data_IF_581363802438
#
_entry.id   IF_581363802438
#
_cell.length_a   1.000
_cell.length_b   1.000
_cell.length_c   1.000
_cell.angle_alpha   90.00
_cell.angle_beta   90.00
_cell.angle_gamma   90.00
#
_symmetry.space_group_name_H-M   'P 1'
#
loop_
_entity.id
_entity.type
_entity.pdbx_description
1 polymer ?
#
# COMPACT_ATOMS: atom_id res chain seq x y z
N UNK A 1 -13.12 -10.64 15.28
CA UNK A 1 -13.36 -9.50 14.23
C UNK A 1 -11.92 -9.04 13.86
N UNK A 2 -11.24 -8.06 14.65
CA UNK A 2 -10.48 -7.48 14.16
C UNK A 2 -9.07 -8.38 13.22
N UNK A 3 -8.62 -9.59 14.09
CA UNK A 3 -8.04 -10.87 13.58
C UNK A 3 -8.13 -11.32 12.44
N UNK A 4 -9.69 -11.38 11.77
CA UNK A 4 -9.98 -12.14 10.86
C UNK A 4 -9.63 -11.04 9.47
N UNK A 5 -10.02 -9.56 9.57
CA UNK A 5 -10.15 -8.68 8.59
C UNK A 5 -8.32 -8.34 8.47
N UNK A 6 -7.74 -8.77 9.30
CA UNK A 6 -6.22 -7.89 8.94
C UNK A 6 -5.49 -9.22 8.20
N UNK A 7 -6.01 -10.54 8.76
CA UNK A 7 -5.88 -11.79 7.77
C UNK A 7 -5.64 -11.42 6.40
N UNK A 8 -7.08 -11.11 6.32
CA UNK A 8 -7.86 -10.77 4.64
C UNK A 8 -6.85 -9.88 4.18
N UNK A 9 -6.65 -8.36 4.84
CA UNK A 9 -5.66 -7.76 4.32
C UNK A 9 -4.25 -8.22 4.06
N UNK A 10 -3.72 -9.03 4.73
CA UNK A 10 -2.38 -9.85 4.76
C UNK A 10 -2.83 -10.16 3.25
N UNK A 11 -3.31 -11.81 3.52
CA UNK A 11 -3.62 -12.29 2.21
C UNK A 11 -3.66 -11.49 0.98
N UNK A 12 -4.56 -10.53 1.01
CA UNK A 12 -4.23 -9.28 -0.44
C UNK A 12 -3.21 -8.56 -0.41
N UNK A 13 -2.78 -8.64 0.56
CA UNK A 13 -1.30 -7.59 0.29
C UNK A 13 -0.02 -8.77 -0.41
N UNK A 14 0.03 -9.84 0.13
CA UNK A 14 0.60 -10.84 -0.37
C UNK A 14 0.32 -11.67 -1.53
N UNK A 15 -0.59 -11.94 -2.16
CA UNK A 15 -1.19 -12.33 -3.33
C UNK A 15 -0.59 -10.86 -4.02
N UNK A 16 -1.21 -9.68 -3.40
CA UNK A 16 -0.50 -8.52 -4.67
C UNK A 16 1.27 -8.40 -4.48
N UNK A 17 1.80 -9.02 -3.79
CA UNK A 17 3.33 -8.79 -3.97
C UNK A 17 3.94 -10.50 -4.50
N UNK A 18 3.28 -11.42 -5.10
CA UNK A 18 3.18 -12.44 -5.87
C UNK A 18 3.36 -12.00 -7.52
N UNK A 19 1.96 -11.18 -7.61
CA UNK A 19 1.61 -10.61 -9.01
C UNK A 19 2.64 -9.87 -9.10
N UNK A 20 2.97 -8.61 -8.45
CA UNK A 20 4.29 -8.29 -8.62
C UNK A 20 5.63 -8.49 -9.07
N UNK A 21 5.60 -9.72 -8.40
CA UNK A 21 7.10 -10.46 -8.61
C UNK A 21 7.53 -11.39 -10.04
N UNK A 22 5.77 -11.45 -9.79
CA UNK A 22 5.85 -12.69 -11.73
C UNK A 22 6.17 -11.13 -12.73
N UNK A 23 4.96 -10.07 -12.38
CA UNK A 23 5.20 -9.36 -13.87
C UNK A 23 6.57 -9.13 -14.06
N UNK A 24 7.36 -8.65 -12.96
CA UNK A 24 8.72 -8.07 -12.81
C UNK A 24 9.35 -9.23 -13.63
N UNK A 25 9.18 -10.70 -13.80
CA UNK A 25 9.85 -11.27 -14.21
C UNK A 25 9.71 -11.79 -15.85
N UNK A 26 8.49 -11.42 -16.07
CA UNK A 26 8.32 -11.50 -17.73
C UNK A 26 8.47 -10.26 -18.28
N UNK A 27 8.47 -8.91 -17.24
CA UNK A 27 8.39 -7.27 -18.12
C UNK A 27 9.95 -6.93 -18.96
N UNK A 28 9.88 -6.89 -19.80
CA UNK A 28 11.22 -6.45 -20.21
C UNK A 28 10.57 -4.39 -20.56
N UNK A 29 9.76 -4.02 -20.02
CA UNK A 29 9.10 -2.47 -20.38
C UNK A 29 10.06 -2.11 -18.73
N UNK A 30 10.75 -1.20 -18.72
CA UNK A 30 11.51 -0.19 -17.58
C UNK A 30 10.33 0.70 -17.20
N UNK A 31 9.57 0.93 -17.69
CA UNK A 31 8.59 1.78 -16.60
C UNK A 31 7.77 0.97 -16.67
N UNK A 32 7.03 -0.03 -16.74
CA UNK A 32 6.08 -1.19 -15.55
C UNK A 32 7.07 -1.70 -14.61
N UNK A 33 8.50 -2.19 -14.78
CA UNK A 33 9.33 -2.34 -14.11
C UNK A 33 9.37 -1.91 -12.55
N UNK A 34 9.49 -0.30 -13.56
CA UNK A 34 9.75 0.50 -11.84
C UNK A 34 8.47 0.51 -11.04
N UNK A 35 7.17 0.53 -11.93
CA UNK A 35 5.74 0.48 -10.98
C UNK A 35 5.64 -0.49 -10.04
N UNK A 36 5.89 -2.04 -10.87
CA UNK A 36 5.88 -3.09 -9.73
C UNK A 36 7.16 -3.47 -8.83
N UNK A 37 8.37 -2.51 -8.42
CA UNK A 37 9.29 -2.46 -7.85
C UNK A 37 8.59 -1.47 -6.48
N UNK A 38 7.95 -0.33 -6.78
CA UNK A 38 7.26 0.35 -5.97
C UNK A 38 6.24 0.09 -5.54
N UNK A 39 5.49 -1.02 -5.98
CA UNK A 39 4.31 -1.32 -5.17
C UNK A 39 4.72 -2.67 -4.24
N UNK A 40 5.96 -3.43 -4.52
CA UNK A 40 6.54 -3.99 -3.92
C UNK A 40 6.54 -3.79 -2.70
N UNK A 41 7.70 -2.30 -2.64
CA UNK A 41 8.50 -1.76 -1.02
C UNK A 41 7.35 -1.34 -0.33
N UNK A 42 6.28 -0.76 -1.21
CA UNK A 42 4.82 -0.11 -0.09
C UNK A 42 3.81 -1.38 0.86
N UNK A 43 3.98 -2.71 -0.21
CA UNK A 43 3.58 -3.63 0.54
C UNK A 43 4.30 -4.31 1.35
N UNK A 44 5.78 -4.40 1.25
CA UNK A 44 6.79 -4.82 2.33
C UNK A 44 6.22 -3.69 3.51
N UNK A 45 6.21 -2.15 3.31
CA UNK A 45 6.02 -1.75 4.54
C UNK A 45 4.81 -1.56 5.08
N UNK A 46 3.81 -1.77 4.32
CA UNK A 46 2.61 -2.45 5.30
C UNK A 46 2.30 -3.53 6.06
N UNK A 47 3.46 -4.53 5.62
CA UNK A 47 3.79 -6.05 6.24
C UNK A 47 3.71 -5.31 7.86
N UNK A 48 5.18 -4.45 7.71
CA UNK A 48 5.90 -4.03 8.99
C UNK A 48 4.81 -3.31 9.57
N UNK A 49 4.03 -2.49 8.98
CA UNK A 49 3.15 -1.60 10.21
C UNK A 49 1.97 -2.80 10.25
N UNK A 50 1.17 -3.41 10.10
CA UNK A 50 0.72 -4.82 9.96
C UNK A 50 0.87 -5.71 11.51
N UNK A 51 2.18 -5.52 11.27
CA UNK A 51 3.37 -6.71 12.48
C UNK A 51 3.41 -5.75 13.68
N UNK A 52 3.38 -4.32 13.74
CA UNK A 52 3.56 -3.29 14.84
C UNK A 52 2.33 -3.01 15.07
N UNK A 53 1.53 -2.80 14.69
CA UNK A 53 -0.18 -2.16 15.01
C UNK A 53 -0.90 -3.19 14.64
N UNK A 54 -1.75 -4.18 15.41
CA UNK A 54 -2.75 -4.95 15.21
C UNK A 54 -4.05 -4.73 15.43
N UNK A 55 -4.12 -3.24 14.85
CA UNK A 55 -5.74 -2.70 15.07
C UNK A 55 -5.90 -1.98 14.29
N UNK A 56 -7.02 -1.40 13.38
CA UNK A 56 -7.26 -0.82 12.48
C UNK A 56 -7.32 0.45 12.60
N UNK A 57 -7.78 0.73 13.75
CA UNK A 57 -7.77 2.39 13.63
C UNK A 57 -6.16 3.47 14.02
N UNK A 58 -5.48 2.32 14.52
CA UNK A 58 -4.22 2.67 14.71
C UNK A 58 -3.42 2.48 13.37
N UNK A 59 -3.80 1.62 12.35
CA UNK A 59 -2.95 1.17 11.06
C UNK A 59 -3.98 2.48 9.90
N UNK A 60 -5.23 2.93 10.28
CA UNK A 60 -5.45 3.93 9.38
C UNK A 60 -4.97 5.23 9.63
N UNK A 61 -4.97 5.28 11.11
CA UNK A 61 -3.92 6.28 11.36
C UNK A 61 -2.47 6.85 10.65
N UNK A 62 -1.82 5.46 11.03
CA UNK A 62 -0.26 5.63 10.47
C UNK A 62 -0.16 5.35 8.93
N UNK A 63 -1.59 4.91 8.37
CA UNK A 63 -1.48 5.28 6.57
C UNK A 63 -1.90 6.64 6.43
N UNK A 64 -2.52 7.10 6.91
CA UNK A 64 -2.78 8.36 6.79
C UNK A 64 -1.61 9.52 6.86
N UNK A 65 -1.10 9.23 7.96
CA UNK A 65 0.09 10.04 8.25
C UNK A 65 1.26 9.86 7.59
N UNK A 66 1.77 8.21 6.81
CA UNK A 66 2.65 7.68 6.22
C UNK A 66 2.12 8.86 4.32
N UNK A 67 0.75 8.68 3.85
CA UNK A 67 0.36 9.82 2.85
C UNK A 67 0.52 11.06 2.60
N UNK A 68 0.21 11.98 4.11
CA UNK A 68 0.77 13.14 4.41
C UNK A 68 1.95 13.65 3.86
N UNK A 69 2.90 12.82 4.75
CA UNK A 69 4.26 12.74 4.81
C UNK A 69 4.45 12.87 3.30
N UNK A 70 4.25 11.99 2.61
CA UNK A 70 4.66 11.88 1.09
C UNK A 70 4.08 12.90 0.22
N UNK A 71 2.52 13.22 0.36
CA UNK A 71 2.07 14.56 -0.10
C UNK A 71 3.26 15.79 0.48
N UNK A 72 3.45 15.73 1.21
CA UNK A 72 4.50 17.05 1.89
C UNK A 72 6.05 17.21 1.11
N UNK A 73 6.16 15.73 1.05
CA UNK A 73 7.74 15.72 0.49
C UNK A 73 7.32 16.01 -1.30
N UNK A 74 6.62 15.13 -2.08
CA UNK A 74 5.83 15.36 -3.20
C UNK A 74 5.96 17.45 -3.56
N UNK A 75 5.47 18.09 -2.99
CA UNK A 75 5.25 19.12 -2.73
C UNK A 75 6.57 20.10 -2.75
N UNK A 76 7.46 19.57 -2.56
CA UNK A 76 8.82 20.01 -1.95
C UNK A 76 9.89 19.70 -3.04
N UNK A 77 9.60 18.21 -3.68
CA UNK A 77 10.60 18.26 -4.47
C UNK A 77 10.59 18.83 -6.14
N UNK A 78 11.90 19.09 -6.38
CA UNK A 78 11.73 19.90 -8.12
C UNK A 78 11.75 19.12 -9.04
N UNK A 79 12.31 18.02 -8.51
CA UNK A 79 13.08 16.87 -9.69
C UNK A 79 11.58 16.18 -10.30
N UNK A 80 11.93 15.85 -11.46
CA UNK A 80 10.29 15.17 -11.69
C UNK A 80 10.49 14.04 -12.06
N UNK A 81 11.72 13.03 -11.25
CA UNK A 81 11.61 12.19 -11.76
C UNK A 81 11.56 11.03 -10.29
N UNK A 82 12.36 12.09 -9.21
CA UNK A 82 11.59 12.01 -7.69
C UNK A 82 10.00 12.09 -7.89
N UNK A 83 9.67 13.19 -8.19
CA UNK A 83 7.93 13.11 -8.49
C UNK A 83 7.28 12.30 -8.84
N UNK A 84 7.39 11.71 -9.96
CA UNK A 84 6.62 10.91 -10.40
C UNK A 84 7.06 9.05 -9.20
N UNK A 85 8.09 8.92 -8.79
CA UNK A 85 8.65 7.85 -7.94
C UNK A 85 7.44 8.03 -6.82
N UNK A 86 7.32 9.11 -6.06
CA UNK A 86 6.47 9.90 -5.04
C UNK A 86 4.99 9.80 -5.68
N UNK A 87 4.19 9.96 -6.59
CA UNK A 87 3.26 9.78 -7.11
C UNK A 87 2.84 8.31 -7.35
N UNK A 88 3.54 7.46 -7.91
CA UNK A 88 3.50 6.01 -7.59
C UNK A 88 3.38 5.37 -6.27
N UNK A 89 4.27 6.21 -4.98
CA UNK A 89 3.92 5.61 -3.90
C UNK A 89 2.78 5.93 -3.26
N UNK A 90 2.47 7.41 -3.71
CA UNK A 90 1.18 8.10 -2.40
C UNK A 90 -0.34 7.14 -3.08
N UNK A 91 -0.69 7.11 -4.07
CA UNK A 91 -1.53 5.79 -5.19
C UNK A 91 -1.54 4.54 -4.36
N UNK A 92 -0.24 4.02 -4.39
CA UNK A 92 -0.15 2.71 -3.88
C UNK A 92 -0.62 3.05 -2.63
N UNK A 93 -0.20 3.50 -1.90
CA UNK A 93 -0.89 3.50 -0.40
C UNK A 93 -2.15 3.90 0.06
N UNK A 94 -2.78 4.76 -1.10
CA UNK A 94 -4.20 5.14 -1.21
C UNK A 94 -5.26 4.04 -1.53
N UNK A 95 -4.79 3.04 -2.32
CA UNK A 95 -5.44 1.83 -2.80
C UNK A 95 -5.22 1.05 -1.48
N UNK A 96 -3.84 1.02 -1.01
CA UNK A 96 -4.63 0.04 0.26
C UNK A 96 -5.48 0.45 1.23
N UNK A 97 -5.43 2.03 1.54
CA UNK A 97 -6.23 2.91 2.29
C UNK A 97 -7.58 2.10 2.06
N UNK A 98 -7.96 1.94 0.82
CA UNK A 98 -9.24 1.90 -0.12
C UNK A 98 -9.65 0.06 0.54
N UNK A 99 -8.85 -0.46 -0.01
CA UNK A 99 -8.94 -2.29 0.49
C UNK A 99 -9.17 -2.18 2.09
N UNK A 100 -8.74 -1.60 3.26
CA UNK A 100 -8.71 -1.82 4.20
C UNK A 100 -10.08 -0.91 4.58
N UNK A 101 -10.82 0.12 4.42
CA UNK A 101 -11.97 0.69 4.54
C UNK A 101 -13.05 -0.32 3.78
N UNK A 102 -12.73 -1.12 2.21
CA UNK A 102 -13.67 -1.81 1.57
C UNK A 102 -13.62 -3.28 2.65
N UNK A 103 -12.65 -3.49 3.34
CA UNK A 103 -13.06 -4.89 4.47
C UNK A 103 -13.60 -4.51 5.39
N UNK A 104 -13.39 -3.29 6.04
CA UNK A 104 -13.76 -2.85 7.40
C UNK A 104 -15.33 -2.95 6.89
N UNK A 105 -15.91 -2.18 6.19
CA UNK A 105 -17.13 -1.71 5.62
C UNK A 105 -18.26 -3.01 5.41
N UNK A 106 -17.81 -3.98 4.39
CA UNK A 106 -17.95 -5.22 4.32
C UNK A 106 -18.76 -6.08 5.41
N UNK A 107 -17.25 -6.53 6.46
CA UNK A 107 -17.60 -6.88 7.63
C UNK A 107 -18.39 -6.63 8.98
N UNK A 108 -18.33 -4.89 9.09
CA UNK A 108 -18.92 -4.33 10.07
C UNK A 108 -20.80 -3.86 9.49
N UNK A 109 -20.52 -4.19 8.57
CA UNK A 109 -22.30 -4.19 7.76
C UNK A 109 -23.15 -5.50 8.16
N UNK A 110 -22.92 -6.07 9.09
CA UNK A 110 -23.22 -7.29 9.74
C UNK A 110 -24.62 -6.36 10.66
N UNK A 111 -25.66 -5.92 10.25
CA UNK A 111 -26.56 -5.65 10.92
C UNK A 111 -28.22 -6.21 10.58
#
# INVERSE_FOLDING_TARGET
MNEYIINKIIEWINEGRELCNNNLSYSNNEMLTKGYKIQMEVFDEMLELINEYKIFDTLNSKIRERIEMLKKKFRKTSDVYQQDILIDRIECWEMIRERINYEITEHLQIK
#
